data_IF_491284316659
#
_entry.id   IF_491284316659
#
_cell.length_a   1.000
_cell.length_b   1.000
_cell.length_c   1.000
_cell.angle_alpha   90.00
_cell.angle_beta   90.00
_cell.angle_gamma   90.00
#
_symmetry.space_group_name_H-M   'P 1'
#
loop_
_entity.id
_entity.type
_entity.pdbx_description
1 polymer ?
#
# COMPACT_ATOMS: atom_id res chain seq x y z
N UNK A 1 34.04 -16.96 -39.37
CA UNK A 1 32.71 -17.03 -39.27
C UNK A 1 32.50 -17.13 -37.76
N UNK A 2 32.85 -16.84 -36.47
CA UNK A 2 31.96 -17.03 -35.13
C UNK A 2 30.89 -16.25 -34.86
N UNK A 3 30.12 -15.95 -34.76
CA UNK A 3 28.63 -15.17 -34.12
C UNK A 3 28.67 -16.02 -32.76
N UNK A 4 29.73 -15.72 -31.99
CA UNK A 4 29.60 -16.06 -30.73
C UNK A 4 28.26 -15.14 -29.80
N UNK A 5 26.96 -15.35 -29.76
CA UNK A 5 26.07 -15.32 -28.97
C UNK A 5 26.42 -14.31 -27.96
N UNK A 6 26.65 -13.09 -27.81
CA UNK A 6 26.56 -12.73 -26.31
C UNK A 6 25.50 -12.77 -25.93
N UNK A 7 25.78 -13.63 -24.55
CA UNK A 7 24.60 -14.26 -23.49
C UNK A 7 23.81 -12.64 -22.66
N UNK A 8 23.20 -12.32 -23.29
CA UNK A 8 22.57 -11.07 -22.86
C UNK A 8 22.75 -10.93 -21.26
N UNK A 9 23.75 -9.95 -21.01
CA UNK A 9 24.06 -10.03 -19.18
C UNK A 9 22.16 -8.81 -18.82
N UNK A 10 21.78 -8.50 -19.70
CA UNK A 10 20.71 -7.25 -20.14
C UNK A 10 19.11 -8.23 -19.32
N UNK A 11 19.30 -9.36 -19.20
CA UNK A 11 17.57 -10.09 -18.99
C UNK A 11 17.78 -10.60 -17.09
N UNK A 12 19.19 -10.88 -17.05
CA UNK A 12 19.38 -10.89 -15.13
C UNK A 12 19.55 -9.22 -14.67
N UNK A 13 19.63 -8.33 -15.19
CA UNK A 13 19.14 -7.28 -14.45
C UNK A 13 18.30 -6.99 -13.98
N UNK A 14 17.44 -6.47 -15.43
CA UNK A 14 15.99 -6.38 -15.78
C UNK A 14 15.07 -7.19 -14.48
N UNK A 15 15.58 -8.18 -14.49
CA UNK A 15 15.24 -9.45 -13.45
C UNK A 15 14.96 -9.12 -12.11
N UNK A 16 16.15 -8.27 -11.94
CA UNK A 16 16.65 -8.26 -10.52
C UNK A 16 15.82 -6.62 -9.92
N UNK A 17 15.83 -6.07 -10.91
CA UNK A 17 15.07 -4.77 -10.60
C UNK A 17 13.41 -4.82 -10.43
N UNK A 18 12.75 -5.56 -11.10
CA UNK A 18 11.30 -6.05 -11.25
C UNK A 18 11.07 -6.79 -9.53
N UNK A 19 11.87 -7.73 -9.35
CA UNK A 19 11.92 -8.30 -7.85
C UNK A 19 12.06 -7.13 -6.96
N UNK A 20 13.04 -6.59 -7.00
CA UNK A 20 13.16 -5.24 -6.14
C UNK A 20 12.18 -4.11 -6.19
N UNK A 21 11.68 -3.88 -7.05
CA UNK A 21 10.24 -3.13 -7.55
C UNK A 21 9.28 -3.64 -6.84
N UNK A 22 8.61 -5.28 -6.62
CA UNK A 22 7.72 -6.23 -6.23
C UNK A 22 7.97 -5.61 -5.02
N UNK A 23 9.45 -6.10 -4.30
CA UNK A 23 8.99 -6.00 -2.89
C UNK A 23 9.38 -5.32 -1.93
N UNK A 24 9.58 -3.77 -2.74
CA UNK A 24 9.12 -2.14 -2.63
C UNK A 24 7.56 -2.06 -2.18
N UNK A 25 6.64 -1.99 -3.05
CA UNK A 25 5.70 -2.40 -3.35
C UNK A 25 5.03 -3.41 -1.75
N UNK A 26 5.56 -4.76 -1.63
CA UNK A 26 5.44 -5.34 -0.46
C UNK A 26 5.23 -4.82 0.78
N UNK A 27 6.78 -3.98 0.86
CA UNK A 27 7.17 -3.39 2.15
C UNK A 27 5.95 -2.27 2.46
N UNK A 28 5.89 -1.91 1.12
CA UNK A 28 4.70 -0.35 1.89
C UNK A 28 3.57 -1.10 1.66
N UNK A 29 3.13 -1.71 1.45
CA UNK A 29 1.65 -2.70 2.24
C UNK A 29 2.39 -3.10 3.73
N UNK A 30 3.18 -3.83 4.17
CA UNK A 30 3.37 -4.00 5.31
C UNK A 30 3.46 -2.80 6.16
N UNK A 31 4.07 -1.59 6.22
CA UNK A 31 4.27 -0.20 6.98
C UNK A 31 2.86 0.03 7.11
N UNK A 32 2.08 0.06 6.12
CA UNK A 32 0.56 0.68 6.15
C UNK A 32 -0.21 -0.36 7.22
N UNK A 33 0.10 -1.85 7.27
CA UNK A 33 -0.73 -2.88 8.14
C UNK A 33 -0.49 -2.56 9.31
N UNK A 34 1.18 -2.67 9.26
CA UNK A 34 2.03 -2.62 10.70
C UNK A 34 1.46 -1.43 11.58
N UNK A 35 1.24 0.06 11.32
CA UNK A 35 0.72 1.38 11.34
C UNK A 35 -0.78 0.88 11.77
N UNK A 36 -1.80 0.25 11.11
CA UNK A 36 -2.98 0.20 11.35
C UNK A 36 -3.32 -0.83 12.22
N UNK A 37 -2.46 -1.95 12.40
CA UNK A 37 -2.53 -2.63 13.45
C UNK A 37 -2.10 -2.39 14.95
N UNK A 38 -1.08 -1.42 15.15
CA UNK A 38 -0.41 -0.62 16.34
C UNK A 38 -1.41 0.43 16.75
N UNK A 39 -1.96 1.35 15.01
CA UNK A 39 -3.17 1.91 16.04
C UNK A 39 -4.16 1.05 17.10
N UNK A 40 -4.55 0.16 16.05
CA UNK A 40 -5.81 -0.45 16.79
C UNK A 40 -5.34 -1.44 18.21
N UNK A 41 -4.38 -1.82 18.06
CA UNK A 41 -3.54 -2.78 19.60
C UNK A 41 -3.24 -1.56 19.90
N UNK A 42 -2.91 -0.37 20.05
CA UNK A 42 -3.17 0.92 21.11
C UNK A 42 -4.65 1.66 21.65
N UNK A 43 -5.47 1.14 20.92
CA UNK A 43 -7.13 1.81 21.06
C UNK A 43 -7.62 0.63 21.99
N UNK A 44 -7.48 -0.54 21.98
CA UNK A 44 -7.54 -1.52 22.24
C UNK A 44 -7.09 -1.77 23.70
N UNK A 45 -5.90 -1.55 24.28
CA UNK A 45 -5.47 -1.39 25.22
C UNK A 45 -5.86 -0.34 26.10
N UNK A 46 -6.11 0.49 25.55
CA UNK A 46 -6.73 2.12 26.42
C UNK A 46 -8.03 2.11 26.46
N UNK A 47 -8.99 1.39 25.39
CA UNK A 47 -10.43 1.61 26.08
C UNK A 47 -10.63 0.10 26.85
N UNK A 48 -10.35 -1.17 26.10
CA UNK A 48 -10.70 -2.18 26.99
C UNK A 48 -9.73 -2.80 28.43
N UNK A 49 -8.57 -2.15 28.49
CA UNK A 49 -7.82 -3.13 29.18
C UNK A 49 -7.47 -1.70 30.68
N UNK A 50 -7.83 -0.86 30.13
CA UNK A 50 -7.45 0.48 31.04
C UNK A 50 -8.34 1.37 31.97
N UNK A 51 -9.78 1.12 30.52
CA UNK A 51 -11.09 1.87 30.86
C UNK A 51 -11.17 3.38 31.63
N UNK A 52 -9.72 3.92 30.84
CA UNK A 52 -9.57 5.40 31.62
C UNK A 52 -9.78 6.41 30.02
N UNK A 53 -10.12 6.21 28.77
CA UNK A 53 -10.19 6.93 27.98
C UNK A 53 -11.19 6.44 27.68
N UNK A 54 -12.45 6.67 27.45
CA UNK A 54 -13.80 6.52 26.25
C UNK A 54 -12.78 7.16 25.19
N UNK A 55 -12.31 5.93 24.37
CA UNK A 55 -11.80 6.57 22.64
C UNK A 55 -12.99 6.34 21.79
N UNK A 56 -13.76 7.04 21.97
CA UNK A 56 -15.12 7.41 20.86
C UNK A 56 -14.20 7.38 19.15
N UNK A 57 -14.92 6.50 18.52
CA UNK A 57 -14.46 6.52 16.99
C UNK A 57 -14.76 8.01 16.69
N UNK A 58 -13.89 8.34 16.34
CA UNK A 58 -14.16 9.50 15.58
C UNK A 58 -13.93 10.02 14.20
N UNK A 59 -14.72 10.40 13.36
CA UNK A 59 -14.29 10.64 11.89
C UNK A 59 -13.45 10.34 11.55
N UNK A 60 -12.07 10.74 12.32
CA UNK A 60 -10.77 11.10 11.93
C UNK A 60 -10.16 9.82 12.23
N UNK A 61 -10.34 9.01 13.24
CA UNK A 61 -10.04 7.76 13.75
C UNK A 61 -10.38 6.54 12.73
N UNK A 62 -11.81 6.83 11.99
CA UNK A 62 -12.43 5.95 11.11
C UNK A 62 -11.85 5.99 9.65
N UNK A 63 -11.19 7.42 9.32
CA UNK A 63 -10.76 7.82 8.15
C UNK A 63 -9.62 7.24 8.30
N UNK A 64 -8.82 7.47 9.27
CA UNK A 64 -7.26 6.50 9.29
C UNK A 64 -7.43 5.07 9.22
N UNK A 65 -8.11 4.26 9.88
CA UNK A 65 -8.68 3.22 9.91
C UNK A 65 -8.90 2.56 8.12
N UNK A 66 -9.56 3.46 7.42
CA UNK A 66 -10.28 2.96 6.08
C UNK A 66 -8.69 3.51 5.14
N UNK A 67 -8.01 4.40 5.58
CA UNK A 67 -6.76 4.77 4.75
C UNK A 67 -5.49 3.80 4.39
N UNK A 68 -5.62 3.31 6.26
CA UNK A 68 -4.36 2.39 6.14
C UNK A 68 -4.69 1.05 5.59
N UNK A 69 -6.03 0.40 5.77
CA UNK A 69 -6.56 -0.63 5.43
C UNK A 69 -6.58 -0.92 4.39
N UNK A 70 -6.68 0.08 3.18
CA UNK A 70 -6.89 0.08 1.79
C UNK A 70 -5.65 0.28 1.32
N UNK A 71 -4.77 1.17 1.66
CA UNK A 71 -3.51 1.47 1.12
C UNK A 71 -2.84 0.71 0.96
N UNK A 72 -3.09 -0.33 2.64
CA UNK A 72 -2.16 -1.87 2.67
C UNK A 72 -2.77 -2.77 1.33
N UNK A 73 -3.91 -3.14 1.83
CA UNK A 73 -4.48 -3.92 0.42
C UNK A 73 -4.11 -3.46 -0.71
N UNK A 74 -4.52 -2.61 -0.91
CA UNK A 74 -3.88 -2.29 -2.43
C UNK A 74 -2.49 -2.32 -2.69
N UNK A 75 -1.88 -1.98 -1.87
CA UNK A 75 -0.24 -2.24 -2.06
C UNK A 75 0.03 -3.75 -2.63
N UNK A 76 -0.53 -4.55 -1.48
CA UNK A 76 -0.32 -6.26 -2.02
C UNK A 76 -0.97 -6.88 -3.18
N UNK A 77 -2.23 -6.05 -3.34
CA UNK A 77 -2.57 -6.59 -4.50
C UNK A 77 -2.24 -5.91 -6.01
N UNK A 78 -1.49 -4.90 -5.79
CA UNK A 78 -0.90 -4.50 -6.69
C UNK A 78 0.75 -5.16 -7.06
N UNK A 79 1.25 -5.68 -5.90
CA UNK A 79 2.08 -6.79 -5.55
C UNK A 79 2.24 -7.80 -6.64
N UNK A 80 1.08 -8.71 -6.43
CA UNK A 80 0.66 -9.88 -6.57
C UNK A 80 0.16 -9.93 -8.44
N UNK A 81 -0.50 -8.69 -8.59
CA UNK A 81 -0.86 -8.45 -10.12
C UNK A 81 0.76 -8.16 -10.97
N UNK A 82 1.99 -7.59 -10.35
CA UNK A 82 3.10 -7.03 -11.29
C UNK A 82 3.58 -8.90 -11.14
N UNK A 83 3.44 -9.23 -9.83
CA UNK A 83 4.55 -10.71 -9.74
C UNK A 83 3.89 -11.91 -11.15
N UNK A 84 3.19 -11.64 -11.73
CA UNK A 84 1.92 -12.58 -12.41
C UNK A 84 2.03 -11.83 -13.80
N UNK A 85 2.61 -10.29 -13.96
CA UNK A 85 2.38 -9.57 -15.47
C UNK A 85 3.09 -8.44 -15.07
N UNK A 86 4.64 -8.87 -15.32
CA UNK A 86 5.72 -7.99 -15.04
C UNK A 86 6.36 -7.13 -15.84
N UNK A 87 5.58 -7.31 -17.36
CA UNK A 87 6.06 -6.65 -18.73
C UNK A 87 5.22 -5.27 -18.36
N UNK A 88 3.93 -5.58 -17.68
CA UNK A 88 2.81 -4.35 -17.75
C UNK A 88 2.88 -3.50 -16.44
N UNK A 89 4.03 -4.05 -15.47
CA UNK A 89 4.22 -3.42 -13.67
C UNK A 89 4.24 -2.04 -14.23
N UNK A 90 4.40 -1.18 -15.27
CA UNK A 90 4.69 0.47 -15.14
C UNK A 90 3.31 0.44 -15.11
N UNK A 91 2.42 0.10 -16.00
CA UNK A 91 0.56 0.11 -16.37
C UNK A 91 0.03 -0.07 -15.08
N UNK A 92 0.12 -0.81 -14.10
CA UNK A 92 -0.43 -1.34 -13.32
C UNK A 92 0.00 -0.48 -11.93
N UNK A 93 1.14 0.10 -11.99
CA UNK A 93 1.44 1.21 -11.10
C UNK A 93 1.15 2.42 -11.34
N UNK A 94 0.98 2.49 -12.52
CA UNK A 94 0.15 3.97 -12.63
C UNK A 94 -1.22 4.29 -12.39
N UNK A 95 -1.42 3.05 -12.72
CA UNK A 95 -3.06 2.87 -12.93
C UNK A 95 -3.45 2.97 -11.12
N UNK A 96 -2.42 2.32 -10.28
CA UNK A 96 -2.49 2.20 -8.95
C UNK A 96 -2.22 3.68 -8.34
N UNK A 97 -1.24 4.68 -8.72
CA UNK A 97 -1.21 5.97 -8.49
C UNK A 97 -2.44 6.74 -8.29
N UNK A 98 -2.82 6.32 -9.83
CA UNK A 98 -4.42 6.93 -9.82
C UNK A 98 -4.83 6.68 -8.88
N UNK A 99 -5.20 5.35 -8.58
CA UNK A 99 -6.21 5.05 -7.60
C UNK A 99 -5.91 5.79 -6.63
N UNK A 100 -4.72 5.44 -5.82
CA UNK A 100 -4.74 6.48 -4.65
C UNK A 100 -4.98 7.60 -4.51
N UNK A 101 -4.31 8.35 -5.84
CA UNK A 101 -4.91 9.97 -5.69
C UNK A 101 -6.27 10.27 -5.80
N UNK A 102 -7.49 9.50 -6.46
CA UNK A 102 -8.88 9.55 -6.85
C UNK A 102 -9.37 9.20 -5.02
N UNK A 103 -8.86 7.88 -4.32
CA UNK A 103 -8.87 7.96 -3.17
C UNK A 103 -8.72 8.72 -2.05
N UNK A 104 -7.51 9.32 -1.99
CA UNK A 104 -6.87 10.40 -1.44
C UNK A 104 -7.62 11.47 -1.24
N UNK A 105 -7.94 11.90 -2.33
CA UNK A 105 -8.93 13.23 -2.44
C UNK A 105 -10.54 13.30 -2.24
N UNK A 106 -11.13 12.00 -2.39
CA UNK A 106 -12.56 11.26 -2.07
C UNK A 106 -12.80 11.20 -0.72
N UNK A 107 -11.58 11.03 0.22
CA UNK A 107 -11.21 10.68 1.70
C UNK A 107 -11.13 11.99 2.02
N UNK A 108 -10.18 12.67 1.81
CA UNK A 108 -10.03 14.57 1.84
C UNK A 108 -11.57 15.00 2.21
N UNK A 109 -12.39 14.97 0.96
CA UNK A 109 -13.28 15.45 0.71
C UNK A 109 -14.64 15.06 1.46
N UNK A 110 -14.57 13.78 2.14
CA UNK A 110 -15.33 13.35 3.03
C UNK A 110 -15.63 13.62 4.27
N UNK A 111 -14.07 13.94 4.99
CA UNK A 111 -14.13 14.48 5.62
C UNK A 111 -14.05 15.82 5.92
N UNK A 112 -13.96 16.49 4.95
CA UNK A 112 -14.33 18.30 5.11
C UNK A 112 -15.46 18.35 4.87
N UNK A 113 -17.02 17.23 4.32
CA UNK A 113 -17.67 17.84 4.62
C UNK A 113 -18.24 17.39 5.67
N UNK A 114 -17.79 15.84 6.55
CA UNK A 114 -18.22 15.59 7.52
C UNK A 114 -18.10 16.84 8.69
N UNK A 115 -17.10 17.64 8.77
CA UNK A 115 -16.71 18.67 9.60
C UNK A 115 -17.47 20.61 9.34
N UNK A 116 -18.21 20.45 8.30
CA UNK A 116 -18.74 21.44 7.99
C UNK A 116 -20.26 21.19 8.33
#
# INVERSE_FOLDING_TARGET
MSKAKKKDRSIGSQFKEDVIFEKIIQFTGWIFLLALLIFLGIWVIFDFVIGIIELQIGAEAFAFILFMGINSGLSFGLAAIIKNNRDQKKSYFLDWLFGEFLLGMFTIFSIAAYQW
#
